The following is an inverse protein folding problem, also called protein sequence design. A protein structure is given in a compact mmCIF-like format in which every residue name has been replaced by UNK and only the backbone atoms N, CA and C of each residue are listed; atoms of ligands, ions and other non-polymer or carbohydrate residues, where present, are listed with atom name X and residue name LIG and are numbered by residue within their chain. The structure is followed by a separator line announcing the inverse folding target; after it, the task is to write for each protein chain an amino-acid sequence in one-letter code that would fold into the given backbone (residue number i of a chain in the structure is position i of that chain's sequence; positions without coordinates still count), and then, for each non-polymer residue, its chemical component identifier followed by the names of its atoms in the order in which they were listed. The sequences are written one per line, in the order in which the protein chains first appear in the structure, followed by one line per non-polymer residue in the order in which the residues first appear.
data_IF_206690746006
#
_entry.id   IF_206690746006
#
_cell.length_a   1.000
_cell.length_b   1.000
_cell.length_c   1.000
_cell.angle_alpha   90.00
_cell.angle_beta   90.00
_cell.angle_gamma   90.00
#
_symmetry.space_group_name_H-M   'P 1'
#
loop_
_entity.id
_entity.type
_entity.pdbx_description
1 polymer ?
#
# COMPACT_ATOMS: atom_id res chain seq x y z
N UNK A 1 7.95 9.63 18.51
CA UNK A 1 8.76 8.84 17.36
C UNK A 1 7.78 8.31 16.35
N UNK A 2 7.77 8.41 15.47
CA UNK A 2 6.51 7.62 14.26
C UNK A 2 7.33 6.26 14.34
N UNK A 3 6.13 5.22 14.64
CA UNK A 3 6.86 4.00 14.59
C UNK A 3 5.74 3.39 12.99
N UNK A 4 6.71 4.51 11.83
CA UNK A 4 5.21 4.14 10.59
C UNK A 4 6.92 3.30 10.06
N UNK A 5 6.47 2.35 9.28
CA UNK A 5 6.88 1.27 8.73
C UNK A 5 6.62 1.35 6.98
N UNK A 6 7.04 1.21 6.16
CA UNK A 6 6.87 0.44 5.00
C UNK A 6 5.85 -1.27 4.90
N UNK A 7 4.31 -0.76 4.48
CA UNK A 7 3.95 -1.23 4.16
C UNK A 7 3.16 -2.00 2.83
N UNK A 8 3.25 -3.21 2.52
CA UNK A 8 2.80 -3.72 1.30
C UNK A 8 1.35 -4.30 1.20
N UNK A 9 0.21 -3.58 0.83
CA UNK A 9 -1.33 -3.72 0.76
C UNK A 9 -1.23 -4.23 -0.41
N UNK A 10 -2.23 -5.63 -0.45
CA UNK A 10 -2.08 -6.52 -2.11
C UNK A 10 -4.09 -6.66 -1.48
N UNK A 11 -4.95 -6.72 -2.93
CA UNK A 11 -6.07 -7.09 -2.77
C UNK A 11 -6.64 -7.90 -3.94
N UNK A 12 -7.12 -8.60 -3.35
CA UNK A 12 -7.76 -9.64 -4.83
C UNK A 12 -9.61 -9.23 -4.76
N UNK A 13 -10.19 -8.57 -6.17
CA UNK A 13 -11.59 -8.16 -5.85
C UNK A 13 -11.77 -8.30 -7.18
N UNK A 14 -13.30 -9.15 -7.41
CA UNK A 14 -13.68 -9.57 -8.46
C UNK A 14 -14.26 -8.49 -8.87
N UNK A 15 -15.13 -7.47 -8.04
CA UNK A 15 -16.11 -6.60 -9.04
C UNK A 15 -15.56 -5.38 -9.00
N UNK A 16 -15.66 -4.82 -10.41
CA UNK A 16 -14.57 -3.73 -11.11
C UNK A 16 -15.53 -2.61 -10.23
N UNK A 17 -16.43 -2.56 -9.69
CA UNK A 17 -16.86 -1.37 -8.67
C UNK A 17 -16.12 -1.08 -7.76
N UNK A 18 -16.51 -2.12 -6.94
CA UNK A 18 -15.70 -2.18 -6.02
C UNK A 18 -13.84 -2.43 -5.38
N UNK A 19 -13.06 -2.64 -7.24
CA UNK A 19 -12.07 -2.76 -7.42
C UNK A 19 -11.72 -1.04 -7.37
N UNK A 20 -12.42 -0.36 -7.95
CA UNK A 20 -12.13 0.94 -8.02
C UNK A 20 -12.43 1.97 -6.72
N UNK A 21 -13.24 1.21 -5.83
CA UNK A 21 -13.68 1.73 -4.57
C UNK A 21 -12.09 1.57 -4.15
N UNK A 22 -11.68 0.78 -3.91
CA UNK A 22 -10.70 0.29 -2.87
C UNK A 22 -9.23 0.81 -3.29
N UNK A 23 -9.28 0.80 -4.73
CA UNK A 23 -8.26 1.73 -5.55
C UNK A 23 -8.40 2.83 -4.83
N UNK A 24 -9.00 3.59 -5.51
CA UNK A 24 -9.31 4.95 -4.48
C UNK A 24 -9.24 5.37 -2.91
N UNK A 25 -8.95 4.77 -2.06
CA UNK A 25 -9.03 4.28 -0.37
C UNK A 25 -7.67 4.14 -0.58
N UNK A 26 -6.88 3.18 -1.26
CA UNK A 26 -5.28 3.00 -1.41
C UNK A 26 -3.89 4.18 -2.00
N UNK A 27 -4.92 4.62 -3.03
CA UNK A 27 -4.60 5.94 -3.22
C UNK A 27 -4.49 7.20 -2.62
N UNK A 28 -5.38 7.54 -1.94
CA UNK A 28 -5.08 8.46 -0.54
C UNK A 28 -4.19 8.56 0.27
N UNK A 29 -3.83 6.70 0.54
CA UNK A 29 -2.95 6.30 1.52
C UNK A 29 -1.34 6.05 1.29
N UNK A 30 -1.21 5.78 0.02
CA UNK A 30 0.21 5.51 -0.54
C UNK A 30 0.58 5.20 -2.34
N UNK A 31 0.80 4.64 -2.45
CA UNK A 31 1.21 4.44 -4.05
C UNK A 31 1.23 3.08 -4.39
N UNK A 32 0.66 3.31 -6.05
CA UNK A 32 0.45 1.98 -6.93
C UNK A 32 1.60 1.52 -7.07
N UNK A 33 1.66 0.42 -6.94
CA UNK A 33 3.36 -0.58 -7.56
C UNK A 33 2.90 -1.47 -9.01
N UNK A 34 1.91 -1.93 -8.38
CA UNK A 34 1.05 -2.82 -9.47
C UNK A 34 -0.42 -2.49 -9.44
N UNK A 35 -0.87 -3.49 -10.25
CA UNK A 35 -2.61 -3.18 -10.38
C UNK A 35 -3.19 -3.23 -9.34
N UNK A 36 -3.32 -4.30 -8.58
CA UNK A 36 -3.76 -4.35 -7.11
C UNK A 36 -2.57 -4.83 -6.17
N UNK A 37 -1.47 -4.12 -5.99
CA UNK A 37 -0.50 -4.15 -5.29
C UNK A 37 -0.10 -2.50 -4.66
N UNK A 38 -0.09 -1.70 -3.41
CA UNK A 38 0.56 -0.63 -3.00
C UNK A 38 1.58 -0.55 -1.83
N UNK A 39 2.03 0.48 -1.64
CA UNK A 39 2.93 0.55 -0.83
C UNK A 39 2.74 1.80 0.07
N UNK A 40 2.63 1.56 1.08
CA UNK A 40 1.64 2.75 2.42
C UNK A 40 3.10 2.93 3.30
N UNK A 41 3.30 4.28 3.65
CA UNK A 41 4.33 4.08 4.64
C UNK A 41 2.92 4.92 6.11
N UNK A 42 2.90 3.66 6.83
CA UNK A 42 1.99 4.34 7.98
C UNK A 42 1.94 3.52 9.12
N UNK A 43 2.14 4.04 10.53
CA UNK A 43 2.12 3.33 11.69
C UNK A 43 1.23 2.13 11.96
N UNK A 44 1.16 1.61 12.55
CA UNK A 44 0.34 0.33 13.07
C UNK A 44 -0.95 0.80 13.15
N UNK A 45 -1.62 2.23 13.88
CA UNK A 45 -2.78 2.85 14.09
C UNK A 45 -3.25 3.26 12.50
N UNK A 46 -2.38 4.23 11.99
CA UNK A 46 -2.72 3.88 10.45
C UNK A 46 -2.91 2.93 9.44
N UNK A 47 -2.47 2.03 9.86
CA UNK A 47 -3.00 0.53 8.79
C UNK A 47 -3.95 0.04 9.71
N UNK A 48 -4.67 0.06 10.57
CA UNK A 48 -5.66 0.02 11.46
C UNK A 48 -6.66 0.26 10.41
N UNK A 49 -6.24 1.74 10.27
CA UNK A 49 -7.56 2.56 10.12
C UNK A 49 -7.88 2.33 8.64
N UNK A 50 -6.44 2.56 7.67
CA UNK A 50 -6.39 1.91 6.45
C UNK A 50 -7.90 0.85 6.02
N UNK A 51 -7.26 -0.89 6.94
CA UNK A 51 -7.79 -1.73 7.30
C UNK A 51 -9.36 -1.33 6.88
N UNK A 52 -10.17 -0.84 7.57
CA UNK A 52 -11.34 -0.74 8.69
C UNK A 52 -11.72 0.38 6.92
N UNK A 53 -11.20 1.10 6.95
CA UNK A 53 -11.69 1.98 5.49
C UNK A 53 -11.77 1.10 4.07
N UNK A 54 -11.30 -0.06 3.78
CA UNK A 54 -11.38 -1.10 2.92
C UNK A 54 -12.39 -1.89 3.16
N UNK A 55 -12.60 -2.27 4.45
CA UNK A 55 -13.46 -3.52 4.97
C UNK A 55 -14.92 -2.71 4.65
N UNK A 56 -15.15 -1.44 4.63
CA UNK A 56 -16.13 -0.86 4.50
C UNK A 56 -16.62 -0.83 2.66
N UNK A 57 -15.72 -1.45 1.75
CA UNK A 57 -15.76 -1.14 0.63
C UNK A 57 -16.11 -2.66 -0.09
N UNK A 58 -14.87 -3.65 0.90
CA UNK A 58 -14.96 -5.51 0.51
C UNK A 58 -16.33 -6.49 0.60
N UNK A 59 -16.32 -6.99 -0.25
CA UNK A 59 -17.63 -7.82 -0.41
C UNK A 59 -16.85 -9.27 0.58
N UNK A 60 -17.70 -10.37 1.35
CA UNK A 60 -17.29 -11.32 1.95
C UNK A 60 -16.00 -12.65 0.78
N UNK A 61 -16.14 -11.98 -0.43
CA UNK A 61 -15.20 -12.71 -1.37
C UNK A 61 -14.32 -12.38 -1.63
N UNK A 62 -14.05 -11.00 -1.20
CA UNK A 62 -12.74 -10.07 -1.51
C UNK A 62 -11.56 -10.01 -0.52
N UNK A 63 -10.82 -10.57 -0.90
CA UNK A 63 -9.35 -10.61 -0.11
C UNK A 63 -8.44 -9.41 -0.17
N UNK A 64 -8.04 -9.00 1.01
CA UNK A 64 -6.81 -8.10 1.38
C UNK A 64 -5.55 -8.88 2.57
N UNK A 65 -4.56 -8.39 1.97
CA UNK A 65 -3.24 -9.00 2.46
C UNK A 65 -2.36 -7.98 2.59
N UNK A 66 -1.66 -7.70 4.09
CA UNK A 66 -1.02 -6.25 4.73
C UNK A 66 0.05 -6.74 5.11
N UNK A 67 1.21 -6.52 4.76
CA UNK A 67 2.37 -7.02 5.29
C UNK A 67 3.43 -6.05 5.51
N UNK A 68 3.83 -5.82 6.92
CA UNK A 68 4.74 -4.60 7.28
C UNK A 68 6.10 -5.10 6.70
N UNK A 69 6.99 -3.86 5.88
CA UNK A 69 8.13 -4.43 5.63
C UNK A 69 9.53 -3.57 6.54
N UNK A 70 10.72 -4.54 6.87
CA UNK A 70 11.36 -3.70 7.29
C UNK A 70 12.50 -2.82 6.34
N UNK A 71 13.63 -2.25 6.71
CA UNK A 71 14.45 -2.03 5.92
C UNK A 71 15.32 -2.58 4.59
N UNK A 72 15.02 -3.82 5.44
CA UNK A 72 15.94 -5.13 4.87
C UNK A 72 15.23 -5.87 3.50
N UNK A 73 13.60 -6.06 3.83
CA UNK A 73 12.62 -6.20 2.62
C UNK A 73 13.02 -5.39 1.85
N UNK A 74 12.66 -4.22 2.24
CA UNK A 74 12.59 -3.04 1.12
C UNK A 74 13.39 -3.15 0.25
N UNK A 75 14.82 -2.92 0.92
CA UNK A 75 16.08 -2.89 -0.14
C UNK A 75 16.05 -4.05 -1.05
N UNK A 76 15.81 -5.06 -0.35
CA UNK A 76 15.38 -6.50 -1.53
C UNK A 76 14.74 -6.89 -2.49
N UNK A 77 13.66 -5.54 -2.86
CA UNK A 77 12.57 -6.21 -3.43
C UNK A 77 13.16 -5.93 -4.80
N UNK A 78 12.87 -6.64 -5.60
CA UNK A 78 12.76 -6.63 -7.06
C UNK A 78 11.27 -6.75 -7.92
N UNK A 79 11.35 -6.38 -8.92
CA UNK A 79 10.27 -5.69 -9.60
C UNK A 79 10.88 -6.62 -11.16
N UNK A 80 9.91 -6.96 -12.20
CA UNK A 80 9.88 -6.78 -13.50
C UNK A 80 8.77 -5.96 -14.33
N UNK A 81 9.47 -5.73 -15.27
CA UNK A 81 8.10 -5.10 -16.44
C UNK A 81 7.12 -3.75 -15.54
N UNK A 82 8.12 -3.42 -14.04
CA UNK A 82 7.62 -2.32 -13.27
C UNK A 82 7.59 -1.21 -14.47
N UNK A 83 6.93 -0.04 -14.74
CA UNK A 83 6.92 1.06 -15.11
C UNK A 83 8.39 1.98 -14.53
N UNK A 84 8.27 1.62 -13.17
CA UNK A 84 9.29 2.34 -11.99
C UNK A 84 10.33 1.16 -12.14
N UNK A 85 11.40 2.09 -12.54
CA UNK A 85 12.68 1.17 -12.45
C UNK A 85 13.11 1.10 -11.36
N UNK A 86 13.36 -0.49 -11.05
CA UNK A 86 13.85 -0.65 -9.59
C UNK A 86 13.59 -0.03 -8.51
N UNK A 87 12.11 -0.70 -7.45
CA UNK A 87 11.70 0.43 -6.74
C UNK A 87 12.67 0.93 -5.63
N UNK A 88 12.65 2.37 -5.75
CA UNK A 88 13.36 3.00 -5.27
C UNK A 88 12.39 3.40 -3.44
N UNK A 89 12.74 2.61 -2.67
CA UNK A 89 12.45 2.58 -1.28
C UNK A 89 12.84 3.17 -0.48
N UNK A 90 13.22 4.28 -0.18
CA UNK A 90 13.83 4.84 1.13
C UNK A 90 13.55 4.46 2.13
N UNK A 91 14.20 4.94 3.43
CA UNK A 91 13.89 4.47 4.64
C UNK A 91 12.55 5.19 4.73
N UNK A 92 12.25 6.08 4.85
CA UNK A 92 10.66 6.53 4.51
C UNK A 92 10.52 7.34 3.59
N UNK A 93 8.96 7.81 3.00
CA UNK A 93 8.82 8.81 1.83
C UNK A 93 9.53 10.04 1.94
N UNK A 94 9.81 10.54 1.01
CA UNK A 94 10.44 11.84 0.92
C UNK A 94 9.41 13.16 2.28
N UNK A 95 10.19 13.73 2.49
CA UNK A 95 9.57 14.58 3.63
C UNK A 95 9.04 16.02 2.38
N UNK A 96 7.78 16.28 2.97
CA UNK A 96 7.03 17.05 2.19
C UNK A 96 7.73 18.62 2.32
N UNK A 97 7.85 18.77 1.17
CA UNK A 97 8.65 20.48 1.31
C UNK A 97 7.19 21.06 0.88
N UNK A 98 7.04 21.79 2.01
CA UNK A 98 5.86 22.65 1.90
C UNK A 98 6.68 24.27 1.24
N UNK A 99 6.14 24.43 0.24
CA UNK A 99 6.96 25.86 -0.48
C UNK A 99 5.76 26.96 0.36
#
# INVERSE_FOLDING_TARGET
MSDARWWLVCYDVHDPARLRRCAGVLEGAGQRLQHSVFRCWLTPAGMQRLRWELTEVLAPDDDLLMIPLCSRCVGGMQTTHSSLKAPDWPAGPEPHRIL
#
